data_IF_353997667219
#
_entry.id   IF_353997667219
#
_cell.length_a   1.000
_cell.length_b   1.000
_cell.length_c   1.000
_cell.angle_alpha   90.00
_cell.angle_beta   90.00
_cell.angle_gamma   90.00
#
_symmetry.space_group_name_H-M   'P 1'
#
loop_
_entity.id
_entity.type
_entity.pdbx_description
1 polymer ?
#
# COMPACT_ATOMS: atom_id res chain seq x y z
N UNK A 1 14.19 -41.86 -19.63
CA UNK A 1 13.43 -40.29 -19.14
C UNK A 1 12.14 -40.63 -18.65
N UNK A 2 10.86 -40.91 -19.34
CA UNK A 2 9.60 -41.48 -18.95
C UNK A 2 9.37 -42.68 -18.30
N UNK A 3 10.22 -43.55 -18.15
CA UNK A 3 10.34 -44.55 -16.95
C UNK A 3 10.95 -44.04 -15.82
N UNK A 4 11.85 -42.74 -15.71
CA UNK A 4 12.72 -42.83 -14.27
C UNK A 4 11.54 -41.90 -13.56
N UNK A 5 11.02 -40.84 -14.65
CA UNK A 5 9.53 -40.19 -14.02
C UNK A 5 8.37 -40.50 -13.35
N UNK A 6 8.13 -42.23 -14.28
CA UNK A 6 7.50 -42.82 -13.53
C UNK A 6 7.59 -43.71 -12.38
N UNK A 7 9.09 -43.98 -12.19
CA UNK A 7 9.24 -44.53 -11.28
C UNK A 7 9.35 -43.36 -9.65
N UNK A 8 9.96 -42.35 -10.13
CA UNK A 8 9.76 -41.37 -8.90
C UNK A 8 8.11 -40.85 -8.52
N UNK A 9 7.18 -41.14 -9.84
CA UNK A 9 6.04 -40.76 -9.32
C UNK A 9 5.20 -41.82 -8.35
N UNK A 10 5.59 -43.49 -8.77
CA UNK A 10 4.93 -44.41 -7.99
C UNK A 10 5.63 -44.10 -6.58
N UNK A 11 6.69 -44.63 -6.56
CA UNK A 11 7.43 -44.14 -5.47
C UNK A 11 7.38 -42.97 -4.44
N UNK A 12 7.32 -42.47 -4.40
CA UNK A 12 6.88 -40.48 -3.77
C UNK A 12 4.90 -41.01 -3.52
N UNK A 13 4.60 -41.60 -3.76
CA UNK A 13 2.84 -41.44 -3.28
C UNK A 13 2.46 -40.09 -3.78
N UNK A 14 2.65 -39.78 -4.99
CA UNK A 14 2.77 -38.54 -5.39
C UNK A 14 1.14 -37.63 -5.58
N UNK A 15 0.13 -38.84 -5.66
CA UNK A 15 -1.03 -38.22 -5.23
C UNK A 15 -1.48 -37.68 -4.06
N UNK A 16 -1.68 -39.16 -3.05
CA UNK A 16 -1.98 -38.61 -1.29
C UNK A 16 -0.76 -37.06 -1.26
N UNK A 17 0.30 -36.89 -1.64
CA UNK A 17 1.09 -36.32 -0.85
C UNK A 17 0.88 -34.74 -1.42
N UNK A 18 0.74 -34.57 -2.92
CA UNK A 18 -0.09 -33.55 -3.80
C UNK A 18 -1.63 -33.23 -2.50
N UNK A 19 -2.20 -34.33 -2.62
CA UNK A 19 -3.51 -33.91 -2.41
C UNK A 19 -3.26 -33.34 -0.57
N UNK A 20 -2.39 -33.66 -0.12
CA UNK A 20 -2.18 -33.03 1.39
C UNK A 20 -1.64 -31.55 1.57
N UNK A 21 -0.92 -31.58 0.33
CA UNK A 21 -0.10 -30.14 0.14
C UNK A 21 -1.49 -29.22 -0.44
N UNK A 22 -2.12 -29.35 -1.05
CA UNK A 22 -3.29 -28.89 -1.44
C UNK A 22 -4.07 -28.50 -0.59
N UNK A 23 -4.20 -29.50 0.13
CA UNK A 23 -5.42 -29.16 1.53
C UNK A 23 -4.52 -28.12 2.59
N UNK A 24 -3.60 -28.00 2.79
CA UNK A 24 -2.90 -26.76 3.59
C UNK A 24 -2.53 -25.65 2.74
N UNK A 25 -2.02 -25.87 1.63
CA UNK A 25 -2.37 -24.53 0.85
C UNK A 25 -3.57 -23.60 0.59
N UNK A 26 -5.23 -24.80 0.79
CA UNK A 26 -5.84 -24.29 0.81
C UNK A 26 -6.18 -23.46 2.12
N UNK A 27 -6.06 -24.10 3.41
CA UNK A 27 -6.33 -23.70 4.90
C UNK A 27 -5.39 -22.67 5.15
N UNK A 28 -4.52 -22.66 4.54
CA UNK A 28 -3.56 -21.62 4.67
C UNK A 28 -3.93 -20.14 4.07
N UNK A 29 -4.52 -20.01 2.92
CA UNK A 29 -4.67 -19.34 1.86
C UNK A 29 -6.37 -18.52 2.56
N UNK A 30 -7.05 -19.55 2.65
CA UNK A 30 -8.32 -18.90 3.80
C UNK A 30 -7.83 -18.17 5.21
N UNK A 31 -6.66 -18.66 5.64
CA UNK A 31 -6.09 -18.25 7.12
C UNK A 31 -5.58 -16.25 6.55
N UNK A 32 -4.79 -16.58 5.41
CA UNK A 32 -4.20 -14.87 5.02
C UNK A 32 -5.59 -14.65 4.42
N UNK A 33 -6.35 -14.19 3.38
CA UNK A 33 -7.56 -13.71 3.07
C UNK A 33 -8.26 -13.52 4.22
N UNK A 34 -8.28 -14.10 5.27
CA UNK A 34 -9.35 -13.59 6.51
C UNK A 34 -8.21 -12.58 7.27
N UNK A 35 -6.79 -12.51 7.39
CA UNK A 35 -6.13 -11.78 8.40
C UNK A 35 -5.68 -10.82 7.03
N UNK A 36 -5.90 -10.57 6.17
CA UNK A 36 -6.00 -9.39 5.03
C UNK A 36 -7.26 -8.83 5.47
N UNK A 37 -8.49 -9.56 5.32
CA UNK A 37 -9.61 -8.77 5.84
C UNK A 37 -9.99 -7.88 7.31
N UNK A 38 -9.19 -7.97 8.19
CA UNK A 38 -8.83 -7.48 9.19
C UNK A 38 -9.28 -6.42 9.48
N UNK A 39 -9.76 -5.42 9.72
CA UNK A 39 -9.56 -4.17 9.80
C UNK A 39 -8.73 -3.54 10.70
N UNK A 40 -7.85 -2.55 10.23
CA UNK A 40 -6.89 -1.60 11.51
C UNK A 40 -8.02 -0.95 12.78
N UNK A 41 -7.28 -0.31 13.48
CA UNK A 41 -7.79 0.47 14.50
C UNK A 41 -8.07 2.20 13.34
N UNK A 42 -9.41 2.29 13.75
CA UNK A 42 -9.50 3.86 13.99
C UNK A 42 -8.99 4.90 14.49
N UNK A 43 -8.03 5.55 13.51
CA UNK A 43 -7.28 6.98 14.23
C UNK A 43 -8.30 7.63 14.58
N UNK A 44 -8.52 8.04 15.96
CA UNK A 44 -9.78 8.64 16.18
C UNK A 44 -8.80 10.10 16.17
N UNK A 45 -9.57 11.06 14.89
CA UNK A 45 -8.91 12.86 15.07
C UNK A 45 -9.57 12.97 15.49
N UNK A 46 -8.97 14.01 16.34
CA UNK A 46 -10.39 15.04 17.17
C UNK A 46 -10.84 16.45 16.64
N UNK A 47 -11.89 16.75 16.04
CA UNK A 47 -12.68 17.58 15.04
C UNK A 47 -12.48 18.75 15.77
N UNK A 48 -12.21 20.17 15.38
CA UNK A 48 -12.03 21.26 16.07
C UNK A 48 -13.51 21.44 16.60
N UNK A 49 -14.50 22.07 16.15
CA UNK A 49 -15.63 21.20 16.87
C UNK A 49 -15.69 20.54 18.49
N UNK A 50 -15.16 19.31 18.24
CA UNK A 50 -15.47 18.56 19.19
C UNK A 50 -14.54 18.92 20.63
N UNK A 51 -13.75 19.87 20.45
CA UNK A 51 -12.59 20.42 21.63
C UNK A 51 -13.43 21.17 22.50
N UNK A 52 -14.47 21.73 22.15
CA UNK A 52 -14.71 22.68 22.90
C UNK A 52 -16.47 22.76 23.32
N UNK A 53 -17.29 23.13 24.12
CA UNK A 53 -19.00 22.86 24.39
C UNK A 53 -19.05 24.23 23.70
N UNK A 54 -18.92 24.59 22.62
CA UNK A 54 -19.56 26.18 22.26
C UNK A 54 -20.53 26.40 22.92
N UNK A 55 -21.62 25.35 22.71
CA UNK A 55 -23.54 25.55 23.09
C UNK A 55 -22.86 26.34 24.60
N UNK A 56 -22.59 25.65 25.38
CA UNK A 56 -22.18 26.58 26.64
C UNK A 56 -21.39 27.23 27.04
N UNK A 57 -20.22 27.53 26.31
CA UNK A 57 -19.47 28.73 26.07
C UNK A 57 -20.45 30.31 25.86
N UNK A 58 -21.47 29.84 24.56
CA UNK A 58 -21.91 31.10 24.27
C UNK A 58 -23.20 31.78 25.15
N UNK A 59 -23.95 30.51 26.34
CA UNK A 59 -24.56 30.73 27.29
C UNK A 59 -24.30 31.41 28.05
N UNK A 60 -23.01 31.00 28.65
CA UNK A 60 -22.31 31.81 29.66
C UNK A 60 -21.76 33.02 29.11
N UNK A 61 -20.75 32.76 27.83
CA UNK A 61 -20.51 34.43 27.62
C UNK A 61 -21.98 35.96 27.08
N UNK A 62 -23.21 35.02 27.16
CA UNK A 62 -24.42 35.72 26.65
C UNK A 62 -24.69 35.98 28.14
N UNK A 63 -24.67 35.94 29.37
CA UNK A 63 -24.74 35.82 30.60
C UNK A 63 -23.66 36.85 31.10
N UNK A 64 -22.26 36.90 30.92
CA UNK A 64 -21.54 37.85 31.30
C UNK A 64 -21.84 39.39 30.75
N UNK A 65 -22.02 38.99 29.33
CA UNK A 65 -22.45 40.65 28.39
C UNK A 65 -23.89 41.15 28.72
N UNK A 66 -24.72 40.42 29.56
CA UNK A 66 -26.06 40.76 29.98
C UNK A 66 -25.85 41.49 31.35
N UNK A 67 -24.70 40.69 31.99
CA UNK A 67 -24.40 41.41 33.41
C UNK A 67 -23.43 42.40 33.81
N UNK A 68 -22.56 42.58 32.59
CA UNK A 68 -21.40 43.62 32.70
C UNK A 68 -21.27 43.43 31.29
N UNK A 69 -22.20 44.47 30.16
CA UNK A 69 -22.06 44.95 29.21
C UNK A 69 -20.57 45.69 28.95
N UNK A 70 -19.54 45.23 28.31
CA UNK A 70 -18.03 45.66 28.25
C UNK A 70 -17.40 45.25 26.98
N UNK A 71 -16.75 46.03 26.22
CA UNK A 71 -16.14 45.44 24.83
C UNK A 71 -15.72 44.70 24.86
N UNK A 72 -15.23 43.49 25.98
CA UNK A 72 -14.63 42.35 25.71
C UNK A 72 -15.74 41.13 25.88
N UNK A 73 -16.87 41.45 26.81
CA UNK A 73 -17.83 40.73 26.92
C UNK A 73 -18.76 40.76 25.59
N UNK A 74 -18.82 41.65 24.76
CA UNK A 74 -19.65 41.29 23.41
C UNK A 74 -18.86 40.75 22.56
N UNK A 75 -17.35 41.04 22.31
CA UNK A 75 -16.71 40.39 21.54
C UNK A 75 -16.65 38.73 21.75
N UNK A 76 -17.03 38.46 23.15
CA UNK A 76 -16.65 36.78 23.86
C UNK A 76 -17.94 36.65 23.43
N UNK A 77 -19.05 37.47 23.36
CA UNK A 77 -20.45 36.59 23.02
C UNK A 77 -21.03 36.17 21.40
N UNK A 78 -20.44 37.37 20.71
CA UNK A 78 -20.27 37.13 19.35
C UNK A 78 -19.55 36.09 18.63
N UNK A 79 -18.19 35.73 19.28
CA UNK A 79 -17.74 34.73 19.05
C UNK A 79 -17.78 33.35 19.38
N UNK A 80 -18.26 33.19 20.28
CA UNK A 80 -19.10 31.82 21.05
C UNK A 80 -19.99 31.91 20.46
N UNK A 81 -20.90 32.99 20.39
CA UNK A 81 -22.57 32.35 19.63
C UNK A 81 -22.59 31.85 18.44
N UNK A 82 -21.45 32.72 17.56
CA UNK A 82 -21.07 31.92 15.93
C UNK A 82 -20.84 30.78 16.00
N UNK A 83 -19.42 30.04 17.02
CA UNK A 83 -18.74 28.97 17.04
C UNK A 83 -20.55 27.85 17.12
N UNK A 84 -20.87 28.24 18.14
CA UNK A 84 -22.37 27.32 18.85
C UNK A 84 -23.19 27.32 17.57
N UNK A 85 -24.13 28.03 17.06
CA UNK A 85 -24.39 27.72 15.55
C UNK A 85 -23.89 27.10 14.50
N UNK A 86 -22.97 27.09 14.44
CA UNK A 86 -22.16 26.26 13.68
C UNK A 86 -21.58 24.55 14.02
N UNK A 87 -21.22 24.09 15.34
CA UNK A 87 -21.43 23.04 16.21
C UNK A 87 -22.68 22.52 15.76
N UNK A 88 -23.70 23.45 16.15
CA UNK A 88 -25.28 22.53 16.25
C UNK A 88 -25.55 21.94 15.00
N UNK A 89 -25.24 23.05 14.10
CA UNK A 89 -25.52 22.29 12.39
C UNK A 89 -24.35 21.16 12.51
N UNK A 90 -23.24 21.12 12.76
CA UNK A 90 -22.31 20.25 12.76
C UNK A 90 -23.03 18.96 13.53
N UNK A 91 -23.16 18.88 14.66
CA UNK A 91 -24.40 17.83 15.95
C UNK A 91 -25.40 17.23 15.10
N UNK A 92 -26.09 18.41 14.04
CA UNK A 92 -27.67 17.66 13.51
C UNK A 92 -27.07 17.32 12.14
N UNK A 93 -26.03 17.39 11.68
CA UNK A 93 -25.46 17.12 10.40
C UNK A 93 -25.64 15.63 10.32
N UNK A 94 -26.18 14.97 9.17
CA UNK A 94 -26.08 13.54 8.32
C UNK A 94 -25.05 13.18 8.27
N UNK A 95 -24.27 14.25 7.83
CA UNK A 95 -22.62 14.09 7.58
C UNK A 95 -21.03 13.76 8.65
N UNK A 96 -22.06 14.04 10.15
CA UNK A 96 -21.12 13.51 10.90
C UNK A 96 -20.53 12.67 11.14
N UNK A 97 -18.71 13.03 11.45
CA UNK A 97 -18.01 11.68 11.27
C UNK A 97 -17.72 10.84 9.74
N UNK A 98 -18.51 11.33 8.86
CA UNK A 98 -17.83 11.00 7.38
C UNK A 98 -16.41 11.48 7.10
N UNK A 99 -15.78 10.97 6.50
CA UNK A 99 -14.06 11.28 6.09
C UNK A 99 -14.09 12.75 5.79
N UNK A 100 -14.60 12.82 4.82
CA UNK A 100 -14.68 14.18 4.07
C UNK A 100 -14.98 15.50 4.77
N UNK A 101 -15.94 15.59 5.82
CA UNK A 101 -15.88 16.59 7.04
C UNK A 101 -14.49 17.12 7.58
N UNK A 102 -13.18 15.55 7.78
CA UNK A 102 -12.45 16.50 8.42
C UNK A 102 -11.77 17.24 7.44
N UNK A 103 -11.88 17.29 6.39
CA UNK A 103 -11.11 18.64 5.60
C UNK A 103 -11.22 19.65 5.95
N UNK A 104 -12.69 20.57 6.38
CA UNK A 104 -13.10 21.50 7.46
C UNK A 104 -12.23 21.57 8.12
N UNK A 105 -11.77 20.77 8.94
CA UNK A 105 -10.91 21.03 10.37
C UNK A 105 -10.09 21.71 10.21
N UNK A 106 -8.93 21.70 9.15
CA UNK A 106 -8.21 22.49 8.63
C UNK A 106 -8.53 24.08 8.66
N UNK A 107 -9.63 24.27 8.10
CA UNK A 107 -10.18 26.08 7.94
C UNK A 107 -10.67 26.13 9.32
N UNK A 108 -12.02 25.69 10.12
CA UNK A 108 -12.14 25.81 10.90
C UNK A 108 -11.08 26.13 12.48
N UNK A 109 -9.86 24.87 12.59
CA UNK A 109 -9.27 25.65 13.24
C UNK A 109 -8.91 26.87 13.22
N UNK A 110 -8.41 26.68 11.40
CA UNK A 110 -7.32 28.87 11.70
C UNK A 110 -8.78 29.62 12.00
N UNK A 111 -10.19 29.44 11.33
CA UNK A 111 -11.31 30.21 11.81
C UNK A 111 -11.10 30.86 13.38
N UNK A 112 -11.33 29.39 13.94
CA UNK A 112 -11.37 29.74 15.50
C UNK A 112 -10.52 30.37 16.12
N UNK A 113 -9.09 29.69 15.54
CA UNK A 113 -7.63 30.54 16.31
C UNK A 113 -7.33 31.89 15.95
N UNK A 114 -7.56 32.48 15.24
CA UNK A 114 -7.48 33.90 14.48
C UNK A 114 -8.88 35.22 14.86
N UNK A 115 -10.18 33.87 15.25
CA UNK A 115 -11.15 34.90 15.80
C UNK A 115 -11.07 35.35 16.92
N UNK A 116 -10.85 33.96 18.05
CA UNK A 116 -10.10 33.92 19.36
C UNK A 116 -9.10 34.80 19.57
N UNK A 117 -8.57 35.35 18.72
CA UNK A 117 -6.93 36.08 19.09
C UNK A 117 -7.89 37.91 18.61
N UNK A 118 -8.57 38.33 18.23
CA UNK A 118 -9.17 39.16 17.62
C UNK A 118 -10.00 39.85 18.58
N UNK A 119 -10.66 39.03 19.62
CA UNK A 119 -11.44 38.83 20.59
C UNK A 119 -10.41 40.02 21.82
N UNK A 120 -9.22 39.12 21.74
CA UNK A 120 -8.39 39.29 23.05
C UNK A 120 -7.73 40.78 22.21
N UNK A 121 -7.82 41.17 21.48
CA UNK A 121 -6.71 42.51 20.61
C UNK A 121 -7.84 43.64 20.57
N UNK A 122 -9.01 42.89 20.10
CA UNK A 122 -10.06 44.53 19.61
C UNK A 122 -10.43 45.63 20.74
N UNK A 123 -10.32 45.04 21.74
CA UNK A 123 -10.42 45.87 22.95
C UNK A 123 -9.47 46.13 23.56
N UNK A 124 -8.46 46.05 22.88
CA UNK A 124 -6.70 46.64 23.40
C UNK A 124 -6.86 48.00 22.62
N UNK A 125 -6.98 48.21 21.38
CA UNK A 125 -6.43 49.22 20.35
C UNK A 125 -7.62 49.67 20.37
N UNK A 126 -7.49 51.29 20.19
CA UNK A 126 -8.11 52.44 19.53
C UNK A 126 -9.88 52.16 19.08
N UNK A 127 -10.67 51.81 19.48
CA UNK A 127 -11.75 51.94 19.34
C UNK A 127 -12.22 51.41 18.19
N UNK A 128 -12.14 50.90 17.33
CA UNK A 128 -13.18 50.34 15.94
C UNK A 128 -13.26 49.15 16.77
N UNK A 129 -14.66 48.46 16.43
CA UNK A 129 -14.94 47.20 16.43
C UNK A 129 -14.93 46.56 14.80
N UNK A 130 -14.47 45.62 15.60
CA UNK A 130 -14.39 44.78 14.36
C UNK A 130 -14.75 43.02 14.72
N UNK A 131 -15.43 42.90 13.84
CA UNK A 131 -16.23 41.46 13.95
C UNK A 131 -15.26 40.56 14.30
N UNK A 132 -15.62 39.21 15.12
CA UNK A 132 -14.53 38.08 15.45
C UNK A 132 -13.65 37.81 14.52
N UNK A 133 -14.99 37.30 13.22
CA UNK A 133 -14.73 36.60 11.58
C UNK A 133 -14.61 37.05 10.44
N UNK A 134 -14.18 38.37 10.29
CA UNK A 134 -14.15 39.35 9.69
C UNK A 134 -13.46 39.05 8.80
N UNK A 135 -13.92 38.69 7.15
CA UNK A 135 -13.36 38.73 6.21
C UNK A 135 -13.36 36.77 5.98
N UNK A 136 -14.12 35.99 7.22
CA UNK A 136 -14.18 34.60 6.94
C UNK A 136 -15.72 34.35 7.19
N UNK A 137 -16.61 35.20 6.48
CA UNK A 137 -17.99 35.16 6.77
C UNK A 137 -18.59 34.27 5.67
N UNK A 138 -17.90 34.38 4.16
CA UNK A 138 -17.96 33.51 3.08
C UNK A 138 -17.61 32.32 2.90
N UNK A 139 -16.66 32.01 3.75
CA UNK A 139 -16.50 30.97 3.68
C UNK A 139 -17.12 30.33 5.32
N UNK A 140 -17.41 30.57 6.28
CA UNK A 140 -18.28 30.08 7.38
C UNK A 140 -19.56 29.99 6.67
N UNK A 141 -20.38 30.49 5.90
CA UNK A 141 -21.69 30.41 5.61
C UNK A 141 -21.51 29.06 4.55
N UNK A 142 -20.11 29.17 3.84
CA UNK A 142 -19.93 27.78 2.77
C UNK A 142 -20.30 26.48 4.02
N UNK A 143 -19.12 26.77 5.08
CA UNK A 143 -19.24 25.30 5.86
C UNK A 143 -20.08 25.20 6.26
N UNK A 144 -21.65 26.03 6.69
CA UNK A 144 -22.99 25.49 7.36
C UNK A 144 -23.76 24.96 5.83
N UNK A 145 -23.27 25.43 4.80
CA UNK A 145 -23.89 24.65 3.71
C UNK A 145 -23.72 23.00 3.43
N UNK A 146 -22.07 23.35 4.06
CA UNK A 146 -21.56 21.78 3.88
C UNK A 146 -22.54 20.74 4.77
N UNK A 147 -22.57 21.43 6.23
CA UNK A 147 -23.13 20.79 7.36
C UNK A 147 -24.21 20.15 7.04
N UNK A 148 -25.52 21.07 6.06
CA UNK A 148 -27.06 21.18 6.05
C UNK A 148 -27.19 20.46 4.57
N UNK A 149 -25.86 20.61 3.63
CA UNK A 149 -26.74 19.71 2.41
C UNK A 149 -25.82 18.60 2.21
N UNK A 150 -25.45 18.22 0.73
CA UNK A 150 -24.95 16.98 0.79
C UNK A 150 -23.23 17.14 0.27
N UNK A 151 -22.72 15.62 -0.50
CA UNK A 151 -21.17 16.18 -1.09
C UNK A 151 -20.84 17.06 -1.97
N UNK A 152 -22.49 17.38 -2.70
CA UNK A 152 -22.87 18.37 -4.06
C UNK A 152 -21.81 19.78 -3.37
N UNK A 153 -22.19 20.16 -1.91
CA UNK A 153 -22.29 21.75 -1.09
C UNK A 153 -20.67 21.24 -1.03
N UNK A 154 -20.37 19.76 -0.66
CA UNK A 154 -18.45 20.06 -0.53
C UNK A 154 -17.96 20.11 -1.66
N UNK A 155 -17.94 19.85 -2.16
CA UNK A 155 -17.34 19.91 -3.70
C UNK A 155 -17.31 21.42 -4.05
N UNK A 156 -18.44 22.05 -3.80
CA UNK A 156 -18.84 23.81 -4.21
C UNK A 156 -17.59 24.55 -3.18
N UNK A 157 -17.55 23.81 -2.02
CA UNK A 157 -17.15 24.58 -0.91
C UNK A 157 -15.44 24.04 -1.25
N UNK A 158 -14.86 22.91 -1.88
CA UNK A 158 -13.51 22.95 -2.71
C UNK A 158 -13.21 23.62 -3.34
N UNK A 159 -14.26 24.08 -4.56
CA UNK A 159 -13.96 25.35 -5.79
C UNK A 159 -13.59 26.15 -4.93
N UNK A 160 -14.85 26.88 -4.27
CA UNK A 160 -14.55 28.56 -3.84
C UNK A 160 -13.35 28.42 -2.66
N UNK A 161 -12.36 27.25 -2.02
CA UNK A 161 -11.49 27.49 -1.12
C UNK A 161 -10.07 27.40 -2.33
N UNK A 162 -10.12 26.75 -3.51
CA UNK A 162 -9.03 26.64 -4.53
C UNK A 162 -8.97 27.80 -5.17
N UNK A 163 -10.15 28.39 -5.18
CA UNK A 163 -10.22 29.50 -5.93
C UNK A 163 -9.18 30.93 -5.08
N UNK A 164 -10.38 31.13 -3.67
CA UNK A 164 -9.25 32.02 -2.87
C UNK A 164 -7.99 31.64 -2.95
N UNK A 165 -7.29 30.78 -2.67
CA UNK A 165 -6.10 30.71 -2.85
C UNK A 165 -5.56 30.95 -4.38
N UNK A 166 -5.91 30.52 -5.15
CA UNK A 166 -5.43 30.98 -6.45
C UNK A 166 -5.34 32.59 -6.52
N UNK A 167 -6.23 33.63 -5.85
CA UNK A 167 -6.42 34.54 -6.22
C UNK A 167 -5.15 35.38 -5.02
N UNK A 168 -4.27 34.66 -4.48
CA UNK A 168 -3.54 35.23 -3.31
C UNK A 168 -2.42 35.77 -4.04
N UNK A 169 -1.88 36.69 -4.48
CA UNK A 169 -0.44 37.06 -5.53
C UNK A 169 0.45 36.77 -5.03
N UNK A 170 0.32 36.33 -3.78
CA UNK A 170 1.78 35.83 -3.43
C UNK A 170 2.44 34.23 -3.86
N UNK A 171 1.79 33.69 -4.30
CA UNK A 171 1.71 32.20 -4.87
C UNK A 171 2.75 31.80 -5.54
N UNK A 172 3.48 30.95 -5.49
CA UNK A 172 4.52 30.84 -6.61
C UNK A 172 3.92 29.72 -7.50
N UNK A 173 4.57 29.71 -8.92
CA UNK A 173 4.34 29.00 -10.10
C UNK A 173 3.58 27.69 -9.67
N UNK A 174 4.19 27.07 -8.84
CA UNK A 174 4.25 25.41 -8.67
C UNK A 174 2.77 25.58 -8.13
N UNK A 175 2.86 26.38 -7.03
CA UNK A 175 1.36 26.28 -6.31
C UNK A 175 0.55 26.90 -6.85
N UNK A 176 0.37 27.62 -7.77
CA UNK A 176 -1.10 27.90 -8.55
C UNK A 176 -0.93 27.03 -9.82
N UNK A 177 -0.05 26.29 -10.57
CA UNK A 177 -0.25 24.94 -11.17
C UNK A 177 -0.84 24.21 -10.46
N UNK A 178 -0.66 23.78 -9.04
CA UNK A 178 -1.57 22.99 -8.19
C UNK A 178 -3.01 23.11 -8.16
N UNK A 179 -3.19 24.17 -7.48
CA UNK A 179 -4.65 24.81 -7.32
C UNK A 179 -5.49 24.43 -8.63
N UNK A 180 -5.19 24.64 -9.94
CA UNK A 180 -5.40 25.00 -11.17
C UNK A 180 -5.43 23.58 -11.91
N UNK A 181 -4.68 22.55 -11.27
CA UNK A 181 -4.98 21.22 -11.75
C UNK A 181 -6.19 20.55 -10.75
N UNK A 182 -6.42 20.85 -9.69
CA UNK A 182 -7.10 20.99 -8.30
C UNK A 182 -9.03 21.14 -9.07
N UNK A 183 -8.87 22.49 -9.25
CA UNK A 183 -9.83 22.93 -9.85
C UNK A 183 -10.86 22.15 -11.37
N UNK A 184 -9.70 21.57 -12.50
CA UNK A 184 -10.19 20.97 -13.16
C UNK A 184 -10.58 19.70 -13.02
N UNK A 185 -10.14 19.04 -11.95
CA UNK A 185 -10.74 17.97 -11.66
C UNK A 185 -11.45 17.96 -10.61
N UNK A 186 -12.47 19.42 -9.76
CA UNK A 186 -13.08 19.19 -9.21
C UNK A 186 -14.23 19.54 -10.00
N UNK A 187 -14.45 20.27 -11.68
CA UNK A 187 -15.11 20.34 -12.47
C UNK A 187 -15.25 19.22 -13.27
N UNK A 188 -14.16 18.26 -13.45
CA UNK A 188 -14.82 16.89 -14.19
C UNK A 188 -15.43 15.94 -13.34
N UNK A 189 -15.80 16.11 -11.82
CA UNK A 189 -16.13 15.32 -10.70
C UNK A 189 -17.54 15.94 -10.61
N UNK A 190 -17.88 17.32 -11.13
CA UNK A 190 -19.07 18.04 -10.62
C UNK A 190 -20.18 17.33 -11.16
N UNK A 191 -21.26 16.93 -10.59
CA UNK A 191 -22.30 16.63 -11.12
C UNK A 191 -22.81 15.16 -11.09
N UNK A 192 -21.19 14.08 -10.97
CA UNK A 192 -21.09 12.85 -11.18
C UNK A 192 -21.62 12.12 -9.54
N UNK A 193 -22.10 11.02 -9.81
CA UNK A 193 -22.37 10.13 -8.71
C UNK A 193 -21.39 9.77 -7.89
N UNK A 194 -20.59 9.82 -7.49
CA UNK A 194 -19.45 9.38 -6.64
C UNK A 194 -19.56 8.30 -5.71
N UNK A 195 -18.46 7.23 -6.08
CA UNK A 195 -18.56 6.19 -5.23
C UNK A 195 -17.53 6.76 -3.50
N UNK A 196 -17.90 6.05 -2.69
CA UNK A 196 -17.35 6.05 -1.10
C UNK A 196 -16.32 6.53 -1.35
N UNK A 197 -15.78 5.18 -1.83
CA UNK A 197 -14.01 6.08 -2.11
C UNK A 197 -13.59 6.85 -2.35
N UNK A 198 -14.27 7.34 -3.51
CA UNK A 198 -13.74 8.91 -4.44
C UNK A 198 -14.66 9.69 -3.54
N UNK A 199 -14.73 9.85 -2.43
CA UNK A 199 -15.66 10.52 -1.84
C UNK A 199 -14.54 10.99 -0.69
N UNK A 200 -13.96 9.75 -0.21
CA UNK A 200 -12.78 9.72 0.81
C UNK A 200 -11.24 9.95 0.00
N UNK A 201 -11.16 9.79 -1.23
CA UNK A 201 -9.76 9.89 -1.83
C UNK A 201 -9.68 11.63 -2.38
N UNK A 202 -10.45 12.23 -2.67
CA UNK A 202 -10.57 13.25 -3.66
C UNK A 202 -10.27 14.50 -2.02
N UNK A 203 -10.75 14.34 -1.64
CA UNK A 203 -10.04 15.37 -0.41
C UNK A 203 -8.77 15.43 -0.19
N UNK A 204 -8.66 14.49 0.55
CA UNK A 204 -6.82 14.03 0.40
C UNK A 204 -6.23 14.40 -0.38
N UNK A 205 -6.69 14.08 -2.04
CA UNK A 205 -5.75 14.63 -3.12
C UNK A 205 -5.70 16.31 -2.98
N UNK A 206 -6.68 16.62 -2.74
CA UNK A 206 -6.99 18.18 -2.87
C UNK A 206 -5.65 18.72 -1.60
N UNK A 207 -5.89 18.68 -0.86
CA UNK A 207 -5.18 19.01 0.44
C UNK A 207 -3.74 18.61 0.34
N UNK A 208 -3.26 17.38 -0.71
CA UNK A 208 -2.04 16.80 -1.00
C UNK A 208 -0.99 18.43 -1.27
N UNK A 209 -0.18 18.84 -0.12
CA UNK A 209 0.99 19.46 -0.54
C UNK A 209 1.57 19.44 -2.01
N UNK A 210 2.36 20.13 -2.73
CA UNK A 210 3.42 20.08 -3.76
C UNK A 210 4.62 19.63 -3.30
N UNK A 211 5.15 18.66 -3.37
CA UNK A 211 6.64 17.87 -2.81
C UNK A 211 7.27 18.90 -2.82
N UNK A 212 7.84 19.95 -4.07
CA UNK A 212 8.33 20.55 -4.23
C UNK A 212 8.59 22.01 -3.29
N UNK A 213 7.96 22.13 -2.39
CA UNK A 213 7.54 23.57 -1.21
C UNK A 213 8.04 22.80 -0.11
N UNK A 214 8.37 21.77 -0.35
CA UNK A 214 9.50 21.49 1.02
C UNK A 214 10.90 21.43 1.19
N UNK A 215 11.15 21.86 -0.07
CA UNK A 215 13.10 21.71 -0.08
C UNK A 215 12.97 23.52 0.63
N UNK A 216 14.03 23.22 1.33
CA UNK A 216 14.66 23.97 2.20
C UNK A 216 15.76 24.68 1.55
N UNK A 217 16.52 26.38 2.00
CA UNK A 217 17.66 27.02 1.18
C UNK A 217 18.54 25.87 2.22
N UNK A 218 19.62 26.16 1.24
CA UNK A 218 21.08 25.54 1.39
C UNK A 218 21.58 26.12 2.52
N UNK A 219 21.69 27.36 2.90
CA UNK A 219 21.79 27.97 4.01
C UNK A 219 20.78 27.25 5.29
N UNK A 220 19.67 26.78 5.41
CA UNK A 220 18.94 26.52 6.10
C UNK A 220 19.32 24.70 6.10
N UNK A 221 19.54 24.64 5.20
CA UNK A 221 20.36 22.90 5.01
C UNK A 221 21.82 22.69 6.20
N UNK A 222 22.59 24.03 5.69
CA UNK A 222 24.06 24.18 6.26
C UNK A 222 23.62 24.38 7.98
N UNK A 223 22.51 24.90 8.43
CA UNK A 223 22.12 25.07 9.77
C UNK A 223 21.54 23.86 10.47
N UNK A 224 21.25 22.94 9.57
CA UNK A 224 20.64 21.71 10.65
C UNK A 224 21.42 20.70 10.44
N UNK A 225 22.00 20.81 11.54
CA UNK A 225 23.27 19.16 11.89
C UNK A 225 22.44 17.63 11.32
N UNK A 226 21.23 17.31 11.48
CA UNK A 226 20.60 16.34 11.89
C UNK A 226 20.55 16.50 10.22
N UNK A 227 20.33 17.35 9.21
CA UNK A 227 20.07 17.08 7.65
C UNK A 227 21.39 16.45 7.28
N UNK A 228 22.56 17.03 7.85
CA UNK A 228 24.03 17.51 7.06
C UNK A 228 24.26 15.73 7.20
N UNK A 229 24.12 15.45 8.72
CA UNK A 229 24.16 13.95 8.98
C UNK A 229 23.54 12.96 8.56
N UNK A 230 22.34 13.18 7.96
CA UNK A 230 21.53 12.04 6.74
C UNK A 230 21.98 12.34 5.54
N UNK A 231 22.53 13.19 5.10
CA UNK A 231 22.28 13.39 3.50
C UNK A 231 23.73 13.99 3.27
N UNK A 232 24.93 14.35 4.04
CA UNK A 232 26.33 14.59 3.85
C UNK A 232 26.62 15.68 3.18
N UNK A 233 25.88 16.10 1.84
CA UNK A 233 25.58 17.57 0.88
C UNK A 233 24.68 18.01 0.69
N UNK A 234 24.28 19.24 0.85
CA UNK A 234 22.94 19.79 -0.32
C UNK A 234 22.55 19.26 -1.41
N UNK A 235 23.82 18.88 -2.81
CA UNK A 235 23.36 18.43 -3.83
C UNK A 235 22.89 16.77 -3.02
N UNK A 236 23.35 16.05 -2.25
CA UNK A 236 22.87 14.56 -2.31
C UNK A 236 21.54 15.23 -1.54
N UNK A 237 20.94 15.80 -0.39
CA UNK A 237 19.42 16.25 -0.11
C UNK A 237 19.18 17.03 -1.46
N UNK A 238 19.65 17.14 -2.50
CA UNK A 238 18.58 17.76 -3.65
C UNK A 238 17.73 16.52 -4.62
N UNK A 239 18.73 15.59 -4.58
CA UNK A 239 18.42 14.70 -5.16
C UNK A 239 17.75 13.38 -4.62
N UNK A 240 17.80 13.54 -3.42
CA UNK A 240 16.76 12.60 -2.40
C UNK A 240 15.29 13.59 -2.49
N UNK A 241 15.56 14.56 -2.56
CA UNK A 241 14.42 15.77 -3.01
C UNK A 241 13.37 15.45 -4.26
N UNK A 242 14.19 15.03 -5.34
CA UNK A 242 14.01 14.98 -6.53
C UNK A 242 13.52 13.88 -7.01
N UNK A 243 14.21 12.50 -6.30
CA UNK A 243 13.66 10.82 -6.23
C UNK A 243 12.33 11.07 -5.17
N UNK A 244 11.88 12.13 -4.28
CA UNK A 244 10.55 11.93 -3.41
C UNK A 244 9.82 12.77 -4.05
N UNK A 245 9.81 13.87 -4.77
CA UNK A 245 8.92 14.57 -5.74
C UNK A 245 8.62 13.85 -6.74
N UNK A 246 9.64 13.07 -7.65
CA UNK A 246 8.83 11.88 -8.97
C UNK A 246 8.00 11.12 -8.47
N UNK A 247 8.48 9.98 -7.07
CA UNK A 247 7.61 9.66 -6.28
C UNK A 247 6.08 9.73 -6.20
N UNK A 248 6.18 10.89 -5.53
CA UNK A 248 4.84 11.76 -4.85
C UNK A 248 3.77 12.11 -6.09
N UNK A 249 4.64 12.89 -7.19
CA UNK A 249 3.75 12.62 -8.35
C UNK A 249 3.34 11.78 -9.20
N UNK A 250 3.93 10.83 -9.42
CA UNK A 250 3.70 9.44 -10.06
C UNK A 250 2.23 9.08 -8.84
N UNK A 251 2.14 9.25 -7.17
CA UNK A 251 1.37 8.56 -7.50
C UNK A 251 0.07 9.46 -7.15
N UNK A 252 0.22 10.48 -7.07
CA UNK A 252 -0.86 11.88 -7.44
C UNK A 252 -1.55 11.44 -9.00
N UNK A 253 -0.60 11.66 -9.55
CA UNK A 253 -1.45 10.67 -10.75
C UNK A 253 -2.18 9.31 -10.99
N UNK A 254 -1.47 8.36 -10.27
CA UNK A 254 -2.81 7.29 -9.84
C UNK A 254 -3.58 7.62 -9.05
N UNK A 255 -3.59 8.25 -8.36
CA UNK A 255 -5.15 8.73 -7.47
C UNK A 255 -5.59 9.55 -8.59
N UNK A 256 -5.29 10.49 -9.02
CA UNK A 256 -6.00 11.25 -10.22
C UNK A 256 -6.69 10.46 -11.15
N UNK A 257 -6.03 9.15 -11.95
CA UNK A 257 -6.57 8.35 -12.65
C UNK A 257 -7.64 7.50 -12.04
N UNK A 258 -7.61 7.12 -10.74
CA UNK A 258 -8.48 6.05 -9.93
C UNK A 258 -9.40 6.71 -9.91
N UNK A 259 -9.28 8.17 -9.31
CA UNK A 259 -10.05 8.68 -8.71
C UNK A 259 -11.63 9.13 -10.28
N UNK A 260 -11.19 9.87 -11.16
CA UNK A 260 -11.83 10.04 -13.05
C UNK A 260 -12.22 8.34 -13.26
N UNK A 261 -11.71 7.25 -12.99
CA UNK A 261 -12.43 6.16 -13.76
C UNK A 261 -12.77 5.39 -12.66
N UNK A 262 -13.25 5.60 -11.46
CA UNK A 262 -13.90 5.42 -10.89
C UNK A 262 -13.77 3.45 -10.12
N UNK A 263 -11.45 3.46 -10.05
CA UNK A 263 -11.10 2.56 -9.62
C UNK A 263 -10.66 2.80 -8.22
N UNK A 264 -11.04 1.38 -7.72
CA UNK A 264 -10.89 1.23 -6.20
C UNK A 264 -9.27 1.49 -5.99
N UNK A 265 -8.59 2.05 -5.06
CA UNK A 265 -7.53 2.00 -4.60
C UNK A 265 -7.39 1.06 -3.87
N UNK A 266 -5.77 0.22 -4.22
CA UNK A 266 -5.49 -0.88 -3.19
C UNK A 266 -5.27 -0.54 -1.76
N UNK A 267 -4.62 0.90 -1.41
CA UNK A 267 -4.61 1.61 -0.41
C UNK A 267 -5.72 2.88 0.03
N UNK A 268 -6.69 2.27 0.71
CA UNK A 268 -7.24 3.52 0.97
C UNK A 268 -6.60 4.72 2.25
N UNK A 269 -6.26 5.81 1.58
CA UNK A 269 -5.78 6.98 2.37
C UNK A 269 -7.27 7.64 2.49
N UNK A 270 -6.91 7.91 3.72
CA UNK A 270 -8.26 8.72 4.62
C UNK A 270 -7.45 9.57 5.79
N UNK A 271 -8.28 10.82 5.89
CA UNK A 271 -8.20 11.77 7.43
C UNK A 271 -8.18 10.72 8.64
N UNK A 272 -9.01 9.53 8.94
CA UNK A 272 -9.32 8.83 9.95
C UNK A 272 -8.29 7.80 9.86
N UNK A 273 -7.85 7.06 8.45
CA UNK A 273 -7.09 6.38 8.24
C UNK A 273 -6.26 5.83 7.01
N UNK A 274 -5.23 5.69 6.81
CA UNK A 274 -4.14 4.96 6.23
C UNK A 274 -3.86 3.07 5.93
N UNK A 275 -4.68 2.13 5.07
CA UNK A 275 -4.80 1.38 5.21
C UNK A 275 -5.14 0.89 3.91
N UNK A 276 -4.38 -0.37 3.76
CA UNK A 276 -4.37 -1.24 3.05
C UNK A 276 -5.54 -2.42 2.73
N UNK A 277 -6.33 -1.73 1.72
CA UNK A 277 -7.50 -2.65 1.74
C UNK A 277 -7.33 -4.45 1.31
N UNK A 278 -8.07 -5.23 1.23
CA UNK A 278 -8.04 -6.78 1.29
C UNK A 278 -7.12 -6.74 0.03
N UNK A 279 -7.08 -6.50 -1.39
CA UNK A 279 -6.30 -6.64 -2.20
C UNK A 279 -4.78 -6.36 -2.22
N UNK A 280 -4.54 -4.47 -1.53
CA UNK A 280 -3.07 -4.51 -0.75
C UNK A 280 -2.59 -5.38 -0.21
N UNK A 281 -3.31 -5.34 0.85
CA UNK A 281 -2.81 -6.69 1.86
C UNK A 281 -2.43 -8.21 1.25
N UNK A 282 -3.17 -8.46 0.25
CA UNK A 282 -2.89 -10.11 -0.33
C UNK A 282 -1.92 -9.71 -0.79
N UNK A 283 -1.49 -8.55 -1.50
CA UNK A 283 -0.37 -8.76 -2.95
C UNK A 283 1.22 -8.63 -1.63
N UNK A 284 1.08 -8.38 -0.29
CA UNK A 284 1.84 -8.51 0.33
C UNK A 284 1.99 -9.50 0.85
N UNK A 285 1.04 -10.54 1.06
CA UNK A 285 0.92 -11.94 1.54
C UNK A 285 1.81 -13.02 0.20
N UNK A 286 1.42 -12.42 -0.82
CA UNK A 286 1.26 -13.75 -2.03
C UNK A 286 3.04 -14.34 -1.89
N UNK A 287 3.86 -13.71 -1.68
CA UNK A 287 5.67 -13.65 -1.13
C UNK A 287 5.44 -15.25 -0.26
N UNK A 288 5.40 -14.66 0.84
CA UNK A 288 4.97 -15.82 1.90
C UNK A 288 4.31 -17.18 1.13
N UNK A 289 3.33 -16.63 1.17
CA UNK A 289 2.51 -17.88 0.39
C UNK A 289 3.51 -18.76 -0.48
N UNK A 290 4.09 -18.49 -1.65
CA UNK A 290 4.78 -18.93 -2.53
C UNK A 290 6.22 -19.36 -2.05
N UNK A 291 6.88 -18.35 -0.50
CA UNK A 291 7.52 -19.45 -0.03
C UNK A 291 7.09 -20.31 0.99
N UNK A 292 6.51 -20.63 1.35
CA UNK A 292 5.53 -22.16 2.63
C UNK A 292 5.20 -23.15 1.19
N UNK A 293 4.95 -22.88 -0.14
CA UNK A 293 4.61 -24.03 -0.99
C UNK A 293 5.72 -23.94 -1.75
N UNK A 294 7.13 -23.26 -2.03
CA UNK A 294 8.19 -23.93 -2.40
C UNK A 294 8.96 -25.12 -1.32
N UNK A 295 8.81 -24.38 0.21
CA UNK A 295 9.27 -25.16 1.23
C UNK A 295 8.81 -26.84 1.28
N UNK A 296 7.29 -26.84 1.43
CA UNK A 296 6.25 -27.74 1.60
C UNK A 296 6.41 -29.09 0.08
N UNK A 297 7.26 -28.56 -0.84
CA UNK A 297 7.34 -29.07 -2.08
C UNK A 297 9.18 -29.86 -2.06
N UNK A 298 9.95 -28.72 -1.85
CA UNK A 298 11.38 -28.92 -1.39
C UNK A 298 10.96 -30.43 -0.08
N UNK A 299 10.41 -30.16 0.99
CA UNK A 299 10.66 -31.38 2.07
C UNK A 299 9.59 -32.32 2.06
N UNK A 300 8.48 -32.40 0.82
CA UNK A 300 8.19 -33.32 0.84
C UNK A 300 8.57 -34.41 -0.43
N UNK A 301 9.23 -33.57 -1.11
CA UNK A 301 9.69 -34.30 -2.76
C UNK A 301 11.00 -34.65 -2.91
N UNK A 302 12.30 -33.09 -2.77
CA UNK A 302 13.54 -33.00 -3.02
C UNK A 302 14.01 -33.93 -1.81
N UNK A 303 13.93 -33.49 -0.65
CA UNK A 303 14.51 -34.55 0.51
C UNK A 303 14.34 -35.80 0.27
N UNK A 304 13.92 -36.86 -0.41
CA UNK A 304 13.63 -37.83 -0.59
C UNK A 304 14.85 -38.41 -1.61
N UNK A 305 15.60 -37.13 -1.79
CA UNK A 305 16.61 -37.81 -2.64
C UNK A 305 17.78 -37.97 -1.43
N UNK A 306 17.59 -37.43 -0.64
CA UNK A 306 18.77 -37.94 0.11
C UNK A 306 18.44 -38.76 1.00
N UNK A 307 17.33 -39.31 1.69
CA UNK A 307 17.21 -40.62 2.26
C UNK A 307 16.92 -41.69 0.63
N UNK A 308 17.08 -41.41 0.02
CA UNK A 308 17.42 -42.66 -0.93
C UNK A 308 18.59 -43.03 -1.23
N UNK A 309 19.67 -41.80 -1.07
CA UNK A 309 21.08 -42.67 -1.35
C UNK A 309 21.24 -43.02 0.26
N UNK A 310 21.00 -42.32 1.18
CA UNK A 310 21.05 -43.22 2.76
C UNK A 310 20.74 -44.47 2.56
N UNK A 311 19.52 -44.64 2.26
CA UNK A 311 18.87 -46.44 2.08
C UNK A 311 19.47 -47.14 0.91
N UNK A 312 20.75 -46.57 -0.29
CA UNK A 312 21.20 -47.53 -1.29
C UNK A 312 19.91 -47.40 -2.29
N UNK A 313 19.16 -46.94 -2.29
CA UNK A 313 18.01 -47.26 -3.17
C UNK A 313 18.29 -46.42 -4.89
N UNK A 314 19.24 -45.52 -4.53
CA UNK A 314 20.02 -44.88 -5.88
C UNK A 314 20.90 -45.91 -7.06
N UNK A 315 21.45 -47.08 -6.20
CA UNK A 315 22.11 -48.27 -6.56
C UNK A 315 21.70 -49.19 -7.73
N UNK A 316 20.43 -49.40 -7.00
CA UNK A 316 19.47 -50.61 -7.60
C UNK A 316 18.77 -49.41 -8.84
N UNK A 317 19.07 -48.08 -9.07
CA UNK A 317 18.71 -47.53 -10.18
C UNK A 317 19.91 -47.51 -11.51
N UNK A 318 21.03 -47.40 -10.84
CA UNK A 318 22.41 -47.53 -11.68
C UNK A 318 22.65 -48.88 -12.52
N UNK A 319 22.30 -49.90 -11.68
CA UNK A 319 22.29 -51.48 -12.08
C UNK A 319 20.97 -51.53 -13.62
N UNK A 320 20.49 -50.57 -13.38
CA UNK A 320 19.43 -50.48 -14.92
C UNK A 320 20.39 -50.12 -16.27
N UNK A 321 21.45 -49.53 -16.32
CA UNK A 321 22.11 -48.86 -17.35
C UNK A 321 21.40 -47.01 -17.59
N UNK A 322 21.07 -46.18 -16.49
CA UNK A 322 20.85 -45.16 -16.34
C UNK A 322 21.88 -44.08 -15.96
N UNK A 323 22.72 -43.19 -16.76
CA UNK A 323 23.45 -42.32 -16.06
C UNK A 323 23.00 -41.88 -15.07
N UNK A 324 23.90 -41.28 -13.85
CA UNK A 324 23.84 -40.89 -12.73
C UNK A 324 22.96 -39.13 -13.64
N UNK A 325 23.74 -38.39 -14.31
CA UNK A 325 23.06 -37.46 -14.76
C UNK A 325 21.46 -37.57 -15.09
N UNK A 326 21.10 -38.41 -15.74
CA UNK A 326 19.78 -38.87 -16.36
C UNK A 326 18.59 -38.97 -14.85
N UNK A 327 19.63 -39.48 -13.81
CA UNK A 327 18.93 -39.69 -12.53
C UNK A 327 18.42 -38.82 -11.80
N UNK A 328 19.44 -37.86 -11.90
CA UNK A 328 19.69 -36.18 -11.23
C UNK A 328 18.47 -35.79 -11.90
N UNK A 329 18.45 -35.15 -13.49
CA UNK A 329 17.84 -34.56 -14.14
C UNK A 329 16.50 -35.32 -13.86
N UNK A 330 16.09 -36.37 -13.70
CA UNK A 330 14.68 -37.01 -13.65
C UNK A 330 14.19 -36.37 -12.50
N UNK A 331 14.84 -36.01 -11.23
CA UNK A 331 14.41 -36.09 -9.54
C UNK A 331 14.02 -34.41 -9.91
N UNK A 332 15.09 -33.90 -10.63
CA UNK A 332 14.45 -31.94 -10.80
C UNK A 332 13.31 -31.81 -11.23
N UNK A 333 13.37 -32.53 -12.81
CA UNK A 333 11.88 -32.14 -13.46
C UNK A 333 11.01 -32.68 -12.89
N UNK A 334 10.79 -33.77 -12.29
CA UNK A 334 9.51 -33.92 -11.34
C UNK A 334 9.00 -33.41 -10.45
N UNK A 335 10.55 -32.91 -9.56
CA UNK A 335 10.27 -32.03 -8.08
C UNK A 335 9.58 -30.66 -9.01
N UNK A 336 10.49 -30.19 -10.23
CA UNK A 336 10.10 -28.99 -10.93
C UNK A 336 8.11 -28.86 -11.32
N UNK A 337 8.03 -29.96 -11.84
CA UNK A 337 6.50 -30.70 -12.44
C UNK A 337 5.26 -30.05 -11.64
N UNK A 338 5.93 -30.58 -9.66
CA UNK A 338 5.08 -30.57 -8.84
C UNK A 338 4.98 -29.29 -8.50
N UNK A 339 6.17 -28.37 -8.26
CA UNK A 339 5.97 -27.02 -7.52
C UNK A 339 5.18 -26.14 -8.75
N UNK A 340 4.80 -26.61 -10.26
CA UNK A 340 4.27 -26.13 -11.03
C UNK A 340 2.72 -26.36 -10.73
N UNK A 341 2.41 -27.27 -10.47
CA UNK A 341 0.93 -28.09 -10.35
C UNK A 341 0.60 -27.28 -8.98
N UNK A 342 1.29 -27.20 -8.20
CA UNK A 342 1.31 -26.66 -6.37
C UNK A 342 0.92 -25.35 -6.81
N UNK A 343 1.83 -24.44 -7.35
CA UNK A 343 1.90 -22.92 -7.98
C UNK A 343 0.49 -22.51 -8.40
N UNK A 344 0.17 -23.06 -9.34
CA UNK A 344 -1.21 -23.29 -10.17
C UNK A 344 -2.25 -23.19 -8.91
N UNK A 345 -2.54 -24.48 -7.71
CA UNK A 345 -3.11 -24.90 -7.56
C UNK A 345 -3.39 -23.44 -6.21
N UNK A 346 -2.15 -23.17 -5.93
CA UNK A 346 -2.02 -21.92 -4.60
C UNK A 346 -3.02 -21.04 -5.31
N UNK A 347 -2.67 -20.52 -6.67
CA UNK A 347 -3.50 -19.18 -7.36
C UNK A 347 -5.22 -19.65 -7.61
N UNK A 348 -5.54 -20.92 -7.75
CA UNK A 348 -6.90 -21.18 -7.51
C UNK A 348 -7.85 -21.07 -6.04
N UNK A 349 -6.39 -21.82 -5.12
CA UNK A 349 -7.03 -21.00 -4.15
C UNK A 349 -7.12 -19.85 -3.53
N UNK A 350 -6.27 -19.26 -3.89
CA UNK A 350 -6.52 -17.70 -3.46
C UNK A 350 -7.72 -17.25 -3.88
N UNK A 351 -7.91 -17.41 -5.47
CA UNK A 351 -9.28 -17.07 -5.62
C UNK A 351 -10.54 -17.32 -5.51
N UNK A 352 -10.34 -19.02 -4.77
CA UNK A 352 -11.30 -19.29 -4.65
C UNK A 352 -11.92 -18.63 -3.32
N UNK A 353 -10.98 -18.77 -2.22
CA UNK A 353 -10.86 -18.52 -0.67
C UNK A 353 -11.65 -16.88 -0.43
N UNK A 354 -10.84 -15.88 -1.46
CA UNK A 354 -11.42 -14.86 -1.94
C UNK A 354 -13.23 -14.61 -2.50
N UNK A 355 -13.30 -15.73 -3.51
CA UNK A 355 -15.19 -15.38 -3.27
C UNK A 355 -15.75 -16.04 -2.38
N UNK A 356 -15.56 -17.33 -1.31
CA UNK A 356 -15.91 -17.91 -0.44
C UNK A 356 -16.30 -16.77 0.98
N UNK A 357 -15.02 -15.53 0.68
CA UNK A 357 -15.53 -14.35 1.57
C UNK A 357 -16.35 -13.42 1.07
N UNK A 358 -16.98 -13.58 -0.21
CA UNK A 358 -17.17 -12.27 -0.80
C UNK A 358 -16.32 -11.39 -1.26
N UNK A 359 -15.79 -11.27 -1.91
CA UNK A 359 -14.50 -10.00 -2.26
C UNK A 359 -14.80 -10.14 -3.97
N UNK A 360 -14.50 -9.09 -4.53
CA UNK A 360 -14.36 -9.46 -6.12
C UNK A 360 -13.50 -9.76 -6.57
N UNK A 361 -13.41 -10.93 -7.95
CA UNK A 361 -12.03 -11.45 -8.38
C UNK A 361 -11.61 -10.39 -9.49
N UNK A 362 -12.30 -9.07 -9.68
CA UNK A 362 -12.69 -8.18 -10.79
C UNK A 362 -11.83 -7.00 -10.83
N UNK A 363 -11.26 -7.11 -9.32
CA UNK A 363 -10.66 -6.04 -8.87
C UNK A 363 -8.94 -5.48 -10.16
N UNK A 364 -8.93 -4.11 -9.74
CA UNK A 364 -7.95 -3.56 -10.69
C UNK A 364 -6.94 -2.81 -10.08
N UNK A 365 -5.64 -3.22 -10.32
CA UNK A 365 -4.42 -2.77 -9.70
C UNK A 365 -4.14 -1.65 -10.73
N UNK A 366 -3.61 -0.59 -10.44
CA UNK A 366 -3.06 0.89 -10.98
C UNK A 366 -1.49 0.84 -10.56
N UNK A 367 -0.94 1.63 -11.60
CA UNK A 367 0.81 1.50 -11.46
C UNK A 367 1.41 2.97 -12.45
N UNK A 368 2.10 3.26 -11.87
CA UNK A 368 3.07 4.48 -13.21
C UNK A 368 3.93 3.78 -13.69
N UNK A 369 3.88 3.77 -15.20
CA UNK A 369 4.97 3.07 -15.80
C UNK A 369 5.44 3.91 -17.35
N UNK A 370 6.36 4.11 -17.48
CA UNK A 370 6.90 5.20 -19.04
C UNK A 370 5.84 6.24 -19.16
N UNK A 371 6.11 7.01 -17.67
CA UNK A 371 5.30 8.49 -18.23
C UNK A 371 3.56 8.29 -18.04
N UNK A 372 2.75 7.48 -17.73
CA UNK A 372 1.57 7.04 -17.68
C UNK A 372 0.94 6.57 -16.65
N UNK A 373 -0.23 6.11 -16.50
CA UNK A 373 -0.96 5.09 -15.58
C UNK A 373 -1.25 4.19 -16.43
N UNK A 374 -1.02 2.67 -15.53
CA UNK A 374 -1.59 1.66 -16.43
C UNK A 374 -2.19 0.70 -15.72
N UNK A 375 -3.29 -0.22 -15.94
CA UNK A 375 -4.17 -0.93 -15.06
C UNK A 375 -3.85 -2.33 -15.34
N UNK A 376 -3.70 -3.30 -14.60
CA UNK A 376 -3.60 -4.55 -14.72
C UNK A 376 -5.05 -5.14 -13.66
N UNK A 377 -5.79 -6.27 -14.51
CA UNK A 377 -6.19 -7.47 -13.17
C UNK A 377 -5.95 -8.06 -12.48
N UNK A 378 -6.26 -8.20 -11.44
CA UNK A 378 -5.80 -8.85 -10.26
C UNK A 378 -5.28 -10.18 -10.63
N UNK A 379 -6.21 -11.48 -11.48
CA UNK A 379 -5.59 -12.18 -11.98
C UNK A 379 -4.11 -11.69 -12.80
N UNK A 380 -4.12 -10.71 -13.55
CA UNK A 380 -3.00 -10.92 -14.13
C UNK A 380 -1.39 -10.53 -13.41
N UNK A 381 -1.73 -9.78 -12.53
CA UNK A 381 -0.60 -9.27 -11.32
C UNK A 381 -0.42 -10.68 -10.51
N UNK A 382 -1.22 -11.35 -10.16
CA UNK A 382 -1.14 -12.36 -9.46
C UNK A 382 -0.37 -13.59 -10.20
N UNK A 383 -0.71 -13.38 -12.00
CA UNK A 383 -0.15 -14.60 -12.56
C UNK A 383 1.71 -14.10 -13.15
N UNK A 384 1.71 -13.15 -12.57
CA UNK A 384 3.39 -12.25 -13.63
C UNK A 384 3.65 -12.46 -12.07
N UNK A 385 3.41 -12.38 -10.70
CA UNK A 385 4.15 -12.86 -9.41
C UNK A 385 3.99 -14.38 -9.71
N UNK A 386 3.26 -14.97 -9.61
CA UNK A 386 3.97 -16.37 -9.81
C UNK A 386 4.23 -17.06 -10.63
N UNK A 387 4.97 -16.38 -11.50
CA UNK A 387 5.58 -17.21 -12.76
C UNK A 387 7.07 -16.60 -11.98
N UNK A 388 7.22 -15.24 -11.36
CA UNK A 388 8.53 -15.13 -10.73
C UNK A 388 8.95 -16.05 -9.87
N UNK A 389 8.19 -16.16 -8.86
CA UNK A 389 8.24 -17.25 -7.53
C UNK A 389 8.47 -18.27 -7.94
N UNK A 390 7.76 -18.91 -9.11
CA UNK A 390 7.95 -20.23 -9.18
C UNK A 390 9.43 -20.28 -9.94
N UNK A 391 9.80 -19.40 -10.99
CA UNK A 391 11.28 -19.32 -11.12
C UNK A 391 11.63 -19.25 -9.80
N UNK A 392 12.36 -18.21 -9.29
CA UNK A 392 12.74 -18.57 -7.62
C UNK A 392 12.48 -19.91 -7.03
N UNK A 393 11.49 -20.54 -7.59
CA UNK A 393 11.18 -21.81 -6.22
C UNK A 393 12.32 -23.29 -7.29
N UNK A 394 12.37 -23.00 -8.57
CA UNK A 394 13.09 -23.79 -9.33
C UNK A 394 14.21 -23.43 -8.53
N UNK A 395 15.34 -22.55 -9.10
CA UNK A 395 16.53 -22.16 -8.53
C UNK A 395 16.70 -22.28 -6.82
N UNK A 396 15.63 -22.27 -6.09
CA UNK A 396 15.86 -23.11 -4.81
C UNK A 396 15.99 -24.60 -4.45
N UNK A 397 15.18 -25.02 -5.61
CA UNK A 397 15.02 -26.90 -5.72
C UNK A 397 16.38 -26.78 -6.22
N UNK A 398 16.97 -26.24 -7.40
CA UNK A 398 18.21 -26.94 -8.10
C UNK A 398 19.34 -26.41 -6.77
N UNK A 399 19.43 -25.51 -6.26
CA UNK A 399 20.29 -25.44 -5.04
C UNK A 399 20.30 -26.45 -4.04
N UNK A 400 19.14 -26.68 -3.48
CA UNK A 400 18.92 -27.81 -2.94
C UNK A 400 19.40 -29.35 -3.21
N UNK A 401 19.67 -29.56 -4.49
CA UNK A 401 19.58 -31.02 -5.25
C UNK A 401 21.61 -30.59 -4.88
N UNK A 402 21.51 -29.46 -5.34
CA UNK A 402 23.26 -29.04 -5.82
C UNK A 402 23.96 -29.60 -4.05
N UNK A 403 23.64 -29.16 -3.08
CA UNK A 403 23.79 -29.32 -1.54
C UNK A 403 23.62 -30.38 -1.42
N UNK A 404 22.74 -31.06 -1.66
CA UNK A 404 22.69 -32.22 -0.95
C UNK A 404 23.54 -33.25 -1.95
N UNK A 405 24.06 -32.88 -3.26
CA UNK A 405 25.06 -33.78 -3.68
C UNK A 405 26.04 -33.52 -3.12
N UNK A 406 27.03 -32.45 -2.79
CA UNK A 406 28.09 -31.66 -2.17
C UNK A 406 28.20 -32.50 -0.83
N UNK A 407 27.50 -31.99 0.44
CA UNK A 407 27.36 -32.46 1.64
C UNK A 407 26.72 -33.77 2.29
N UNK A 408 26.12 -34.32 1.47
CA UNK A 408 25.13 -35.39 1.79
C UNK A 408 24.15 -34.81 3.32
N UNK A 409 23.84 -33.69 3.49
CA UNK A 409 23.46 -33.40 4.70
C UNK A 409 22.21 -32.64 4.24
N UNK A 410 20.59 -33.52 4.83
CA UNK A 410 19.75 -32.84 4.64
C UNK A 410 19.32 -31.70 5.29
N UNK A 411 19.96 -31.39 6.57
CA UNK A 411 19.61 -29.65 7.23
C UNK A 411 20.51 -28.84 6.20
N UNK A 412 21.93 -28.98 6.08
CA UNK A 412 22.75 -27.75 5.55
C UNK A 412 21.88 -27.43 3.87
N UNK A 413 20.85 -28.35 3.20
CA UNK A 413 20.21 -28.30 1.98
C UNK A 413 19.61 -27.71 2.28
N UNK A 414 18.62 -28.08 3.49
CA UNK A 414 17.54 -27.33 3.69
C UNK A 414 17.70 -26.01 4.01
N UNK A 415 18.70 -25.85 4.86
CA UNK A 415 19.04 -24.21 5.16
C UNK A 415 19.48 -23.25 4.16
N UNK A 416 20.30 -23.75 3.43
CA UNK A 416 20.64 -23.11 2.07
C UNK A 416 19.61 -22.93 1.14
N UNK A 417 18.80 -23.63 0.73
CA UNK A 417 17.40 -23.31 -0.17
C UNK A 417 16.49 -22.48 0.69
N UNK A 418 16.08 -22.46 2.13
CA UNK A 418 15.56 -21.52 2.41
C UNK A 418 15.94 -20.38 2.40
N UNK A 419 17.50 -19.97 2.59
CA UNK A 419 18.06 -18.53 2.51
C UNK A 419 17.88 -18.51 1.30
N UNK A 420 18.15 -19.22 0.08
CA UNK A 420 17.70 -18.45 -1.68
C UNK A 420 16.70 -18.30 -1.95
N UNK A 421 15.41 -18.79 -0.94
CA UNK A 421 14.18 -18.82 -1.32
C UNK A 421 13.84 -17.29 -0.62
N UNK A 422 13.94 -16.95 0.96
CA UNK A 422 13.44 -15.98 1.72
C UNK A 422 14.26 -14.57 1.12
N UNK A 423 15.92 -14.83 1.37
CA UNK A 423 16.35 -13.35 0.73
C UNK A 423 16.14 -12.42 -0.06
N UNK A 424 15.50 -13.42 -1.44
CA UNK A 424 15.37 -12.76 -2.74
C UNK A 424 13.79 -12.41 -2.36
N UNK A 425 13.02 -13.45 -1.64
CA UNK A 425 11.93 -12.04 -1.79
C UNK A 425 11.35 -11.69 -0.91
N UNK A 426 12.08 -11.18 0.33
CA UNK A 426 12.07 -10.62 1.16
C UNK A 426 12.89 -9.38 0.32
N UNK A 427 13.54 -9.13 0.00
CA UNK A 427 14.07 -7.60 -1.78
C UNK A 427 13.07 -7.61 -2.15
N UNK A 428 12.41 -8.56 -2.41
CA UNK A 428 11.39 -8.60 -3.50
C UNK A 428 10.13 -7.89 -2.97
N UNK A 429 10.02 -7.62 -1.98
CA UNK A 429 8.61 -6.55 -0.94
C UNK A 429 9.13 -5.11 -0.77
N UNK A 430 10.46 -5.14 -0.53
CA UNK A 430 11.09 -3.66 -0.47
C UNK A 430 11.36 -3.30 -1.36
N UNK A 431 11.52 -3.60 -2.79
CA UNK A 431 11.63 -3.29 -4.00
C UNK A 431 10.34 -3.49 -5.05
N UNK A 432 9.43 -4.13 -4.58
CA UNK A 432 8.45 -4.50 -5.47
C UNK A 432 8.00 -3.38 -6.69
N UNK A 433 7.95 -2.11 -6.06
CA UNK A 433 7.65 -0.92 -7.30
C UNK A 433 8.25 -0.36 -8.15
N UNK A 434 9.96 -1.03 -7.89
CA UNK A 434 10.38 -0.90 -8.58
C UNK A 434 11.05 -2.11 -9.77
N UNK A 435 10.80 -3.53 -8.95
CA UNK A 435 10.55 -4.27 -9.61
C UNK A 435 9.35 -4.76 -10.37
N UNK A 436 8.11 -4.19 -10.65
CA UNK A 436 7.06 -4.58 -11.48
C UNK A 436 7.57 -3.84 -12.99
N UNK A 437 8.19 -2.67 -12.93
CA UNK A 437 8.39 -2.07 -14.07
C UNK A 437 9.41 -2.93 -15.10
N UNK A 438 10.17 -3.96 -14.57
CA UNK A 438 11.15 -4.62 -15.08
C UNK A 438 10.66 -6.06 -14.77
N UNK A 439 9.91 -6.48 -14.57
CA UNK A 439 9.46 -7.82 -14.18
C UNK A 439 9.73 -8.96 -15.19
N UNK A 440 9.11 -8.71 -16.36
CA UNK A 440 10.10 -9.45 -17.71
C UNK A 440 11.35 -9.91 -17.57
N UNK A 441 12.60 -9.11 -17.39
CA UNK A 441 13.88 -8.99 -17.44
C UNK A 441 14.09 -9.68 -16.32
N UNK A 442 13.41 -9.35 -15.21
CA UNK A 442 13.75 -10.36 -14.03
C UNK A 442 13.85 -11.70 -13.99
N UNK A 443 12.34 -12.34 -14.60
CA UNK A 443 11.74 -13.72 -14.81
C UNK A 443 12.72 -14.09 -16.09
N UNK A 444 13.37 -13.11 -17.21
CA UNK A 444 14.24 -13.66 -17.91
C UNK A 444 15.99 -14.08 -17.59
N UNK A 445 16.27 -13.10 -16.44
CA UNK A 445 17.50 -13.36 -15.81
C UNK A 445 17.20 -15.04 -14.42
N UNK A 446 16.26 -14.56 -13.83
CA UNK A 446 16.14 -15.88 -13.06
C UNK A 446 15.81 -16.97 -13.58
N UNK A 447 15.11 -17.28 -15.21
CA UNK A 447 14.98 -18.53 -15.72
C UNK A 447 17.01 -18.90 -16.34
N UNK A 448 17.62 -18.33 -16.91
CA UNK A 448 18.50 -18.53 -17.40
C UNK A 448 19.50 -18.84 -16.11
N UNK A 449 19.41 -18.04 -14.61
CA UNK A 449 19.96 -18.85 -13.19
C UNK A 449 19.54 -20.04 -13.00
N UNK A 450 18.12 -20.02 -13.22
CA UNK A 450 17.63 -21.05 -12.66
C UNK A 450 18.01 -22.35 -13.63
N UNK A 451 18.27 -22.47 -14.99
CA UNK A 451 18.89 -23.39 -16.03
C UNK A 451 20.66 -23.85 -15.91
N UNK A 452 21.33 -22.57 -15.62
CA UNK A 452 22.70 -22.88 -15.09
C UNK A 452 22.69 -23.89 -14.07
N UNK A 453 22.30 -23.33 -13.22
CA UNK A 453 21.84 -24.10 -11.75
C UNK A 453 21.72 -25.53 -11.57
N UNK A 454 20.76 -25.90 -12.53
CA UNK A 454 19.78 -27.43 -13.03
C UNK A 454 21.12 -28.19 -13.51
N UNK A 455 22.29 -27.04 -14.74
CA UNK A 455 23.11 -27.85 -15.25
C UNK A 455 24.49 -28.48 -13.99
N UNK A 456 25.05 -27.52 -13.51
CA UNK A 456 25.51 -27.45 -12.31
C UNK A 456 24.97 -28.70 -11.48
N UNK A 457 23.79 -28.88 -11.03
CA UNK A 457 23.53 -29.74 -10.15
C UNK A 457 24.01 -31.20 -10.88
N UNK A 458 23.38 -31.55 -12.27
CA UNK A 458 23.79 -32.38 -12.69
C UNK A 458 25.03 -32.66 -13.02
N UNK A 459 26.36 -31.90 -13.14
CA UNK A 459 27.22 -31.77 -13.44
C UNK A 459 28.05 -32.86 -11.98
N UNK A 460 27.77 -31.77 -11.06
CA UNK A 460 28.36 -31.96 -9.38
C UNK A 460 27.55 -33.42 -8.97
N UNK A 461 26.64 -33.76 -9.35
CA UNK A 461 26.20 -35.10 -9.32
C UNK A 461 27.06 -36.06 -9.78
N UNK A 462 27.10 -36.11 -10.95
CA UNK A 462 28.03 -37.09 -11.70
C UNK A 462 29.05 -37.30 -10.86
N UNK A 463 29.98 -35.83 -10.72
CA UNK A 463 31.23 -36.25 -9.85
C UNK A 463 31.23 -36.87 -8.36
N UNK A 464 30.39 -36.10 -7.78
CA UNK A 464 30.26 -36.09 -6.13
C UNK A 464 29.82 -37.47 -5.17
N UNK A 465 29.29 -38.49 -7.08
CA UNK A 465 28.21 -40.13 -6.48
C UNK A 465 29.21 -40.48 -6.96
N UNK A 466 30.39 -40.16 -7.66
CA UNK A 466 31.54 -41.72 -8.14
C UNK A 466 32.30 -41.92 -6.98
N UNK A 467 31.98 -41.52 -5.89
CA UNK A 467 33.05 -41.64 -4.75
C UNK A 467 32.16 -42.43 -3.92
#
# INVERSE_FOLDING_TARGET
MKSLLYFEYKKNRTIPTILLIIVILFAVTNLVVFLASQQSSVVSVSFALDQVNYQEAGEQADQEYQSNPTCESFYKYVYFSELADIQKLYEESSHKGEDYIYYLNFDLSTIIAQGSQRVESNCSSSGQEVYPFVGQEERLQKIREVFMGDYTDFIEYMEFDQNEKLNDETITQTWRSFYEENLDLLEQLRGQELRDFQKVMLPTLILAKPSESFAVSEEQFNQNIAMMDQFGSYDAYLNSLDDSVETAREQREIKKYQLLNAIEPSVNESFLYNEKNVYGKLLDYLPILFIINTLLVIGAFAANTIIDHKKGRDTVLLTKSYSRSKIMASKLLYTGMILLVTTFYLLVSLLASMYLQGYNPEFIYTFYQNGGVVTYNLITVWAMNAVMYFLLGLISISVFYLIASLSKSMFLSLLLSLLVTVIPTILSLTVFKVLFHNIFYIDLVLLVVGVLLLILSCIVFQRSWSK
#
